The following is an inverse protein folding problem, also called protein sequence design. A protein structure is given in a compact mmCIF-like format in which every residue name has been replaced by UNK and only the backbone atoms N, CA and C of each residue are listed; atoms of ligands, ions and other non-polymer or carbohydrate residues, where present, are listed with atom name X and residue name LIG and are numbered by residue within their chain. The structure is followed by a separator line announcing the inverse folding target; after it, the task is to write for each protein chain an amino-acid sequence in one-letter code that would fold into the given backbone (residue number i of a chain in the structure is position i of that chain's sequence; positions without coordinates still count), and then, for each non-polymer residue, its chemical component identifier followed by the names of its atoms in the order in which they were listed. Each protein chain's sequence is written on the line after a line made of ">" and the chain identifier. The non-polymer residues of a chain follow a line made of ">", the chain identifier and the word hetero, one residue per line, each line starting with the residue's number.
data_IF_059304634706
#
_entry.id   IF_059304634706
#
_cell.length_a   1.000
_cell.length_b   1.000
_cell.length_c   1.000
_cell.angle_alpha   90.00
_cell.angle_beta   90.00
_cell.angle_gamma   90.00
#
_symmetry.space_group_name_H-M   'P 1'
#
loop_
_entity.id
_entity.type
_entity.pdbx_description
1 polymer ?
#
# COMPACT_ATOMS: atom_id res chain seq x y z
N UNK A 1 7.63 -0.83 18.03
CA UNK A 1 7.23 -0.79 16.38
C UNK A 1 7.46 0.42 15.52
N UNK A 2 8.37 0.59 14.16
CA UNK A 2 8.19 1.43 13.42
C UNK A 2 7.86 0.90 12.23
N UNK A 3 7.27 1.34 11.55
CA UNK A 3 7.19 1.69 9.70
C UNK A 3 6.77 3.00 9.32
N UNK A 4 7.50 3.11 8.22
CA UNK A 4 7.48 4.18 7.10
C UNK A 4 6.96 3.26 5.85
N UNK A 5 6.12 4.21 5.11
CA UNK A 5 6.05 3.75 3.49
C UNK A 5 5.20 5.28 2.90
N UNK A 6 5.80 5.20 1.69
CA UNK A 6 5.22 6.17 0.55
C UNK A 6 4.43 5.04 -0.25
N UNK A 7 3.61 5.19 -0.69
CA UNK A 7 2.70 4.77 -1.45
C UNK A 7 2.08 5.30 -2.55
N UNK A 8 1.85 5.59 -3.55
CA UNK A 8 1.98 6.36 -4.86
C UNK A 8 1.40 5.19 -6.23
N UNK A 9 0.48 6.30 -6.86
CA UNK A 9 -0.18 5.82 -7.99
C UNK A 9 -1.13 6.62 -8.71
N UNK A 10 -1.98 6.50 -9.74
CA UNK A 10 -2.79 7.21 -10.21
C UNK A 10 -3.99 7.41 -8.77
N UNK A 11 -4.72 8.49 -8.95
CA UNK A 11 -6.02 9.19 -8.58
C UNK A 11 -6.95 7.61 -9.55
N UNK A 12 -7.47 6.84 -8.58
CA UNK A 12 -8.41 5.95 -8.74
C UNK A 12 -7.71 4.11 -8.55
N UNK A 13 -6.62 4.78 -8.34
CA UNK A 13 -5.55 3.15 -8.47
C UNK A 13 -5.93 2.53 -6.28
N UNK A 14 -6.64 3.44 -5.86
CA UNK A 14 -6.65 2.95 -4.33
C UNK A 14 -5.72 3.17 -3.20
N UNK A 15 -4.66 4.26 -3.48
CA UNK A 15 -3.05 4.13 -2.80
C UNK A 15 -3.89 5.02 -1.49
N UNK A 16 -4.62 5.91 -1.44
CA UNK A 16 -5.20 6.81 -0.07
C UNK A 16 -5.71 5.57 0.72
N UNK A 17 -6.52 4.57 0.03
CA UNK A 17 -6.64 3.94 1.17
C UNK A 17 -6.18 2.87 1.66
N UNK A 18 -4.73 2.07 0.86
CA UNK A 18 -4.08 1.86 1.53
C UNK A 18 -3.30 2.20 2.62
N UNK A 19 -3.36 3.64 2.75
CA UNK A 19 -2.86 4.58 3.68
C UNK A 19 -3.28 4.68 5.06
N UNK A 20 -4.70 4.60 4.18
CA UNK A 20 -5.88 5.10 5.73
C UNK A 20 -6.20 3.49 6.50
N UNK A 21 -5.43 2.60 5.68
CA UNK A 21 -6.24 1.34 6.32
C UNK A 21 -5.48 0.70 7.54
N UNK A 22 -3.63 1.35 6.90
CA UNK A 22 -3.10 1.14 7.51
C UNK A 22 -2.53 1.94 8.81
N UNK A 23 -3.26 3.06 8.59
CA UNK A 23 -3.16 4.17 10.19
C UNK A 23 -4.15 3.60 11.03
N UNK A 24 -4.96 3.49 10.10
CA UNK A 24 -6.64 2.88 11.25
C UNK A 24 -6.98 1.89 11.81
N UNK A 25 -5.51 0.81 10.98
CA UNK A 25 -5.41 -0.72 12.00
C UNK A 25 -4.51 -0.18 13.06
N UNK A 26 -3.12 0.33 12.92
CA UNK A 26 -2.44 1.17 14.01
C UNK A 26 -3.20 1.54 15.05
N UNK A 27 -3.88 2.86 14.70
CA UNK A 27 -4.25 3.15 15.74
C UNK A 27 -5.20 2.68 16.69
N UNK A 28 -5.68 1.90 15.96
CA UNK A 28 -7.52 0.42 16.62
C UNK A 28 -6.04 -0.66 17.70
N UNK A 29 -4.69 -0.38 17.34
CA UNK A 29 -4.05 -0.77 18.23
C UNK A 29 -3.16 -0.29 19.62
N UNK A 30 -3.46 1.13 19.48
CA UNK A 30 -3.34 2.27 20.32
C UNK A 30 -1.69 2.40 20.16
N UNK A 31 -1.26 2.49 18.80
CA UNK A 31 -0.24 2.79 18.15
C UNK A 31 -0.40 3.85 17.64
N UNK A 32 0.78 4.90 17.56
CA UNK A 32 0.72 6.13 16.76
C UNK A 32 1.10 5.77 15.29
N UNK A 33 -0.21 6.72 14.55
CA UNK A 33 0.13 6.48 13.25
C UNK A 33 -0.10 8.01 12.73
N UNK A 34 0.55 8.66 11.26
CA UNK A 34 0.47 9.09 10.89
C UNK A 34 0.13 9.50 9.30
N UNK A 35 -1.24 10.01 8.90
CA UNK A 35 -1.12 9.74 6.92
C UNK A 35 -1.30 11.13 6.29
N UNK A 36 -0.10 11.59 5.68
CA UNK A 36 -0.21 12.16 5.03
C UNK A 36 -0.36 12.81 3.31
N UNK A 37 -1.58 12.49 2.89
CA UNK A 37 -1.52 12.57 1.36
C UNK A 37 -1.00 13.84 0.62
N UNK A 38 -0.80 13.65 -0.82
CA UNK A 38 -0.66 14.70 -1.72
C UNK A 38 -0.83 13.98 -3.11
N UNK A 39 -1.37 14.88 -3.39
CA UNK A 39 -2.20 14.94 -4.92
C UNK A 39 -2.73 16.20 -5.37
N UNK A 40 -2.38 16.06 -6.56
CA UNK A 40 -2.33 17.50 -7.58
C UNK A 40 -4.00 17.90 -7.70
N UNK A 41 -4.52 19.13 -8.27
CA UNK A 41 -5.83 20.00 -8.42
C UNK A 41 -6.34 18.64 -9.84
N UNK A 42 -5.21 17.84 -9.96
CA UNK A 42 -6.13 17.43 -11.29
C UNK A 42 -7.31 16.66 -11.69
N UNK A 43 -8.06 16.72 -12.15
CA UNK A 43 -9.29 16.31 -12.13
C UNK A 43 -9.36 14.62 -12.17
N UNK A 44 -8.06 14.31 -13.27
CA UNK A 44 -7.64 13.00 -13.77
C UNK A 44 -6.49 12.53 -14.11
N UNK A 45 -6.02 11.12 -13.91
CA UNK A 45 -5.09 11.04 -14.76
C UNK A 45 -3.68 11.30 -13.74
N UNK A 46 -3.82 12.39 -12.75
CA UNK A 46 -2.66 12.92 -11.64
C UNK A 46 -2.11 11.78 -10.91
N UNK A 47 -0.43 12.07 -10.78
CA UNK A 47 -0.18 11.13 -9.59
C UNK A 47 -0.77 11.28 -8.16
N UNK A 48 -1.14 10.24 -7.32
CA UNK A 48 -1.78 10.61 -5.72
C UNK A 48 -0.67 9.94 -4.95
N UNK A 49 0.41 10.39 -4.12
CA UNK A 49 1.09 9.51 -2.88
C UNK A 49 0.78 10.24 -1.35
N UNK A 50 0.76 9.08 -0.68
CA UNK A 50 0.68 9.72 0.68
C UNK A 50 1.86 8.76 1.39
N UNK A 51 2.49 9.47 2.35
CA UNK A 51 3.17 8.94 3.38
C UNK A 51 2.31 8.31 4.86
N UNK A 52 3.14 7.11 5.03
CA UNK A 52 2.23 6.68 6.41
C UNK A 52 3.72 5.99 7.50
N UNK A 53 3.49 6.41 8.35
CA UNK A 53 4.61 6.13 9.41
C UNK A 53 3.46 5.67 10.65
N UNK A 54 4.15 4.91 10.96
CA UNK A 54 3.53 3.84 12.28
C UNK A 54 4.40 3.92 13.36
N UNK A 55 4.43 4.40 14.81
CA UNK A 55 5.38 4.17 15.74
C UNK A 55 4.88 3.96 17.14
N UNK A 56 5.43 3.10 17.67
CA UNK A 56 5.03 3.22 19.30
C UNK A 56 5.85 4.11 19.86
N UNK A 57 6.59 5.03 19.20
CA UNK A 57 6.69 6.60 20.19
C UNK A 57 5.92 7.79 19.17
N UNK A 58 5.93 8.36 19.85
CA UNK A 58 5.56 9.62 19.31
C UNK A 58 5.78 10.46 17.94
N UNK A 59 5.44 10.42 17.05
CA UNK A 59 6.03 11.25 15.44
C UNK A 59 5.86 12.53 15.50
N UNK A 60 7.67 12.51 15.45
CA UNK A 60 7.46 14.26 15.22
C UNK A 60 7.42 14.92 13.80
N UNK A 61 7.25 14.24 13.08
CA UNK A 61 6.89 14.79 11.40
C UNK A 61 6.41 13.95 10.59
N UNK A 62 4.87 13.64 9.65
CA UNK A 62 4.12 12.92 9.63
C UNK A 62 5.09 13.35 7.67
N UNK A 63 6.10 13.95 7.31
CA UNK A 63 6.58 13.95 5.90
C UNK A 63 7.84 13.38 5.79
N UNK A 64 7.92 12.45 4.91
CA UNK A 64 9.20 11.35 4.50
C UNK A 64 10.05 11.81 3.37
N UNK A 65 11.38 12.26 3.99
CA UNK A 65 12.49 12.72 2.33
C UNK A 65 12.75 11.39 2.05
N UNK A 66 13.04 10.20 2.43
CA UNK A 66 13.75 8.90 2.06
C UNK A 66 12.65 7.85 3.39
N UNK A 67 12.42 6.84 2.63
CA UNK A 67 11.64 5.36 3.53
C UNK A 67 12.19 4.05 3.27
N UNK A 68 11.97 3.52 4.48
CA UNK A 68 12.54 2.31 4.54
C UNK A 68 11.76 1.21 3.17
N UNK A 69 10.65 1.59 3.15
CA UNK A 69 9.48 1.24 2.35
C UNK A 69 8.35 2.01 1.14
N UNK A 70 8.68 1.70 -0.22
CA UNK A 70 7.86 2.40 -0.83
C UNK A 70 6.77 1.27 -1.68
N UNK A 71 5.33 1.54 -2.19
CA UNK A 71 4.49 0.52 -2.85
C UNK A 71 4.23 1.98 -3.72
N UNK A 72 4.73 1.67 -5.41
CA UNK A 72 4.11 1.92 -6.76
C UNK A 72 2.92 1.03 -7.18
N UNK A 73 2.03 1.95 -7.69
CA UNK A 73 1.12 1.13 -8.34
C UNK A 73 1.05 2.01 -10.15
N UNK A 74 2.57 2.70 -10.53
CA UNK A 74 2.39 2.79 -11.93
C UNK A 74 3.75 3.09 -12.14
N UNK A 75 4.25 3.27 -13.39
CA UNK A 75 5.38 3.96 -13.95
C UNK A 75 5.82 5.28 -13.40
N UNK A 76 5.27 6.48 -13.65
CA UNK A 76 5.57 8.11 -12.84
C UNK A 76 5.84 7.65 -11.43
N UNK A 77 5.06 6.68 -10.56
CA UNK A 77 5.28 6.89 -9.36
C UNK A 77 6.94 6.03 -9.06
N UNK A 78 7.28 4.81 -9.80
CA UNK A 78 8.93 3.96 -9.94
C UNK A 78 9.45 5.45 -10.14
N UNK A 79 9.00 6.15 -10.98
CA UNK A 79 10.43 7.00 -11.59
C UNK A 79 10.73 8.04 -10.80
N UNK A 80 9.51 8.51 -9.85
CA UNK A 80 10.09 9.16 -8.92
C UNK A 80 10.12 9.34 -7.77
N UNK A 81 10.06 8.07 -7.33
CA UNK A 81 9.87 7.70 -5.60
C UNK A 81 11.45 6.48 -5.64
N UNK A 82 11.59 5.65 -6.70
CA UNK A 82 13.12 5.28 -6.44
C UNK A 82 14.23 5.64 -5.85
N UNK A 83 14.61 6.76 -6.31
CA UNK A 83 15.64 6.95 -5.39
C UNK A 83 15.69 7.72 -3.65
N UNK A 84 14.09 7.35 -3.55
CA UNK A 84 13.88 7.90 -1.97
C UNK A 84 14.21 6.75 -1.34
N UNK A 85 13.81 5.36 -1.75
CA UNK A 85 14.51 4.11 -0.89
C UNK A 85 15.58 4.25 -0.17
N UNK A 86 15.20 3.41 0.98
CA UNK A 86 16.73 3.56 1.92
C UNK A 86 17.67 2.49 1.46
N UNK A 87 18.92 2.42 1.95
CA UNK A 87 19.56 1.03 1.55
C UNK A 87 19.31 -0.12 2.32
N UNK A 88 18.76 -1.26 1.63
CA UNK A 88 18.05 -2.31 2.31
C UNK A 88 16.61 -2.22 2.52
N UNK A 89 15.64 -1.08 1.68
CA UNK A 89 14.29 -1.15 1.88
C UNK A 89 14.15 -2.18 0.77
N UNK A 90 12.72 -1.85 0.77
CA UNK A 90 11.64 -2.49 0.15
C UNK A 90 10.86 -1.80 -0.68
N UNK A 91 10.71 -2.47 -2.21
CA UNK A 91 9.94 -1.36 -3.22
C UNK A 91 8.97 -2.46 -3.82
N UNK A 92 7.56 -2.02 -3.98
CA UNK A 92 6.25 -2.77 -3.91
C UNK A 92 6.38 -2.42 -5.46
N UNK A 93 6.17 -2.82 -6.14
CA UNK A 93 5.70 -2.91 -7.62
C UNK A 93 4.64 -3.37 -8.02
N UNK A 94 4.34 -2.90 -8.43
CA UNK A 94 2.25 -3.43 -9.53
C UNK A 94 3.16 -3.36 -10.99
N UNK A 95 3.75 -4.73 -11.01
CA UNK A 95 3.54 -5.74 -12.40
C UNK A 95 3.18 -5.93 -13.62
N UNK A 96 2.28 -5.54 -12.81
CA UNK A 96 0.81 -5.75 -13.83
C UNK A 96 0.65 -4.16 -15.05
N UNK A 97 1.08 -3.57 -14.34
CA UNK A 97 1.45 -2.11 -15.24
C UNK A 97 2.57 -1.08 -14.94
N UNK A 98 3.75 -1.76 -14.39
CA UNK A 98 5.43 -1.04 -14.73
C UNK A 98 6.25 -2.18 -14.98
N UNK A 99 6.56 -1.88 -16.92
CA UNK A 99 6.91 -2.72 -17.58
C UNK A 99 8.65 -2.49 -17.36
N UNK A 100 8.76 -1.29 -16.34
CA UNK A 100 10.14 -0.90 -15.94
C UNK A 100 10.89 -1.48 -14.99
N UNK A 101 12.03 -1.91 -15.16
CA UNK A 101 13.01 -2.38 -14.05
C UNK A 101 13.72 -1.48 -12.98
N UNK A 102 13.34 -1.69 -11.76
CA UNK A 102 14.12 -1.11 -10.73
C UNK A 102 16.00 -0.97 -11.14
N UNK A 103 16.07 -0.29 -11.35
CA UNK A 103 17.79 0.15 -11.50
C UNK A 103 18.54 -0.40 -9.58
N UNK A 104 18.09 -0.26 -9.11
CA UNK A 104 19.43 -0.55 -8.15
C UNK A 104 19.04 -1.80 -6.99
N UNK A 105 20.11 -1.66 -7.01
CA UNK A 105 20.40 -3.06 -6.41
C UNK A 105 20.49 -3.49 -5.03
N UNK A 106 20.85 -2.52 -3.91
CA UNK A 106 20.78 -2.63 -2.92
C UNK A 106 19.27 -2.57 -2.37
N UNK A 107 18.52 -2.27 -2.54
CA UNK A 107 16.91 -2.61 -2.09
C UNK A 107 16.36 -4.29 -3.14
N UNK A 108 15.27 -4.76 -2.17
CA UNK A 108 14.62 -5.56 -2.57
C UNK A 108 13.51 -5.31 -3.19
N UNK A 109 13.35 -5.76 -4.11
CA UNK A 109 11.90 -5.83 -5.57
C UNK A 109 11.24 -6.80 -5.32
N UNK A 110 9.98 -6.33 -4.62
CA UNK A 110 8.96 -7.05 -4.87
C UNK A 110 8.10 -6.64 -5.93
N UNK A 111 7.60 -7.70 -6.49
CA UNK A 111 6.76 -7.95 -8.21
C UNK A 111 5.21 -8.34 -7.81
N UNK A 112 4.50 -7.77 -7.74
CA UNK A 112 2.97 -8.22 -7.61
C UNK A 112 2.28 -7.63 -8.52
N UNK A 113 1.57 -9.19 -9.27
CA UNK A 113 0.73 -8.78 -10.39
C UNK A 113 -0.53 -8.50 -10.26
N UNK A 114 -0.52 -7.27 -9.47
CA UNK A 114 -2.55 -7.06 -8.55
C UNK A 114 -3.40 -7.00 -9.30
N UNK A 115 -2.88 -6.40 -10.33
CA UNK A 115 -4.31 -5.85 -11.69
C UNK A 115 -4.84 -7.44 -11.96
N UNK A 116 -3.79 -8.40 -12.61
CA UNK A 116 -3.95 -9.45 -12.90
C UNK A 116 -4.79 -10.41 -12.26
N UNK A 117 -4.31 -10.15 -10.81
CA UNK A 117 -5.11 -10.97 -9.25
C UNK A 117 -6.68 -10.40 -9.72
N UNK A 118 -6.38 -9.12 -9.34
CA UNK A 118 -8.19 -8.23 -9.40
C UNK A 118 -8.86 -8.34 -10.63
N UNK A 119 -8.44 -8.67 -11.80
CA UNK A 119 -9.12 -9.40 -12.86
C UNK A 119 -9.90 -10.82 -12.57
N UNK A 120 -8.75 -11.62 -12.20
CA UNK A 120 -9.08 -12.76 -11.66
C UNK A 120 -10.56 -13.10 -10.97
N UNK A 121 -10.39 -12.39 -10.26
CA UNK A 121 -11.51 -12.40 -8.92
C UNK A 121 -12.04 -11.46 -9.31
N UNK A 122 -12.52 -10.94 -10.86
CA UNK A 122 -13.56 -10.67 -11.13
C UNK A 122 -14.18 -8.98 -11.22
N UNK A 123 -13.30 -8.38 -10.38
CA UNK A 123 -13.20 -6.51 -9.73
C UNK A 123 -11.95 -6.07 -9.73
N UNK A 124 -11.61 -5.44 -10.82
CA UNK A 124 -10.26 -4.69 -11.67
C UNK A 124 -10.06 -3.99 -10.22
N UNK A 125 -11.00 -2.73 -9.56
CA UNK A 125 -10.59 -2.16 -8.39
C UNK A 125 -10.33 -2.07 -7.20
N UNK A 126 -10.11 -3.95 -6.81
CA UNK A 126 -9.51 -4.08 -5.89
C UNK A 126 -7.77 -4.41 -6.30
N UNK A 127 -7.36 -3.81 -6.96
CA UNK A 127 -5.84 -5.01 -7.23
C UNK A 127 -5.12 -3.95 -6.07
N UNK A 128 -5.18 -2.80 -5.03
CA UNK A 128 -5.12 -1.88 -4.06
C UNK A 128 -4.76 -2.89 -2.72
N UNK A 129 -5.93 -3.85 -2.14
CA UNK A 129 -6.16 -4.92 -1.60
C UNK A 129 -5.10 -6.13 -2.04
N UNK A 130 -4.61 -6.19 -2.93
CA UNK A 130 -4.10 -7.32 -3.70
C UNK A 130 -2.13 -6.98 -3.16
N UNK A 131 -2.31 -5.52 -3.18
CA UNK A 131 -0.70 -4.87 -2.86
C UNK A 131 -0.84 -4.69 -1.50
N UNK A 132 -2.07 -4.25 -0.65
CA UNK A 132 -1.72 -4.35 0.90
C UNK A 132 -1.57 -5.44 1.13
N UNK A 133 -2.28 -6.71 0.87
CA UNK A 133 -2.25 -8.01 1.30
C UNK A 133 -0.63 -8.64 1.18
N UNK A 134 0.19 -8.21 0.23
CA UNK A 134 1.36 -8.59 -0.12
C UNK A 134 2.47 -7.60 0.82
N UNK A 135 1.84 -6.37 1.16
CA UNK A 135 2.43 -5.27 1.94
C UNK A 135 2.78 -5.52 3.66
N UNK A 136 1.72 -5.93 3.58
CA UNK A 136 1.79 -6.43 5.16
C UNK A 136 2.28 -7.84 5.46
N UNK A 137 2.05 -9.08 4.75
CA UNK A 137 3.05 -10.13 4.74
C UNK A 137 4.11 -9.86 5.04
N UNK A 138 4.80 -9.01 3.93
CA UNK A 138 6.57 -8.74 3.79
C UNK A 138 6.65 -7.80 5.44
N UNK A 139 6.48 -7.02 5.84
CA UNK A 139 6.65 -6.14 6.59
C UNK A 139 6.21 -6.61 8.09
N UNK A 140 5.16 -7.62 8.36
CA UNK A 140 4.66 -8.03 9.88
C UNK A 140 4.56 -6.70 10.80
N UNK A 141 4.53 -6.10 10.21
CA UNK A 141 4.53 -4.27 11.11
C UNK A 141 2.79 -4.37 11.94
N UNK A 142 2.04 -4.91 11.43
CA UNK A 142 0.51 -4.74 11.75
C UNK A 142 0.18 -6.06 11.08
N UNK A 143 -0.90 -6.68 12.04
CA UNK A 143 -1.35 -8.65 11.97
C UNK A 143 -2.37 -7.83 11.08
N UNK A 144 -2.61 -9.14 10.63
CA UNK A 144 -3.39 -9.40 8.95
C UNK A 144 -5.14 -8.84 9.46
N UNK A 145 -5.20 -9.96 10.82
CA UNK A 145 -6.72 -9.44 11.11
C UNK A 145 -7.40 -7.93 11.65
N UNK A 146 -6.16 -7.26 11.85
CA UNK A 146 -6.48 -6.04 12.16
C UNK A 146 -6.93 -5.19 10.60
N UNK A 147 -6.22 -5.24 9.41
CA UNK A 147 -6.20 -4.88 8.52
C UNK A 147 -7.42 -5.50 7.77
N UNK A 148 -7.78 -6.72 8.15
CA UNK A 148 -9.38 -7.39 7.52
C UNK A 148 -10.80 -6.85 8.65
N UNK A 149 -10.30 -6.15 9.48
CA UNK A 149 -11.11 -5.66 10.70
C UNK A 149 -11.77 -4.06 10.06
N UNK A 150 -10.33 -3.61 9.86
CA UNK A 150 -10.62 -2.56 9.22
C UNK A 150 -11.22 -1.91 7.45
N UNK A 151 -10.95 -2.97 6.55
CA UNK A 151 -12.01 -3.22 6.04
C UNK A 151 -13.19 -3.53 5.50
N UNK A 152 -13.55 -4.19 6.70
CA UNK A 152 -14.63 -4.31 6.82
C UNK A 152 -15.51 -2.92 7.63
N UNK A 153 -14.86 -2.28 8.33
CA UNK A 153 -15.54 -1.18 8.76
C UNK A 153 -15.75 0.04 7.66
N UNK A 154 -14.72 -0.05 6.77
CA UNK A 154 -14.72 1.13 6.15
C UNK A 154 -15.85 0.55 4.64
N UNK A 155 -15.78 -0.72 4.78
CA UNK A 155 -16.96 -0.83 3.55
C UNK A 155 -18.60 -0.96 4.00
N UNK A 156 -18.60 -1.38 5.40
CA UNK A 156 -19.77 -1.40 6.00
C UNK A 156 -20.80 -2.52 6.23
N UNK A 157 -20.79 -3.19 6.95
CA UNK A 157 -21.59 -4.69 7.02
C UNK A 157 -22.44 -5.06 6.10
N UNK A 158 -23.31 -4.10 5.75
CA UNK A 158 -24.48 -4.24 4.65
C UNK A 158 -23.79 -4.90 3.42
N UNK A 159 -22.73 -4.05 2.78
CA UNK A 159 -21.86 -4.89 1.60
C UNK A 159 -20.92 -6.35 1.59
N UNK A 160 -21.65 -6.88 2.03
CA UNK A 160 -21.09 -8.30 2.34
C UNK A 160 -20.05 -9.00 1.29
N UNK A 161 -20.71 -8.85 0.09
CA UNK A 161 -19.95 -9.40 -1.35
C UNK A 161 -18.66 -8.73 -1.66
N UNK A 162 -19.18 -6.90 -1.57
CA UNK A 162 -17.81 -6.37 -1.79
C UNK A 162 -16.55 -6.62 -0.29
N UNK A 163 -16.94 -6.69 0.80
CA UNK A 163 -16.25 -7.22 1.46
C UNK A 163 -15.50 -8.68 1.20
N UNK A 164 -15.93 -9.64 1.38
CA UNK A 164 -15.69 -10.94 1.01
C UNK A 164 -14.52 -10.36 -0.75
N UNK A 165 -14.67 -10.04 -1.61
CA UNK A 165 -14.06 -10.19 -2.70
C UNK A 165 -12.62 -9.16 -1.91
N UNK A 166 -13.27 -7.89 -0.96
CA UNK A 166 -12.05 -7.27 -0.46
C UNK A 166 -10.73 -8.33 0.01
N UNK A 167 -11.22 -9.20 1.06
CA UNK A 167 -10.30 -10.08 2.13
C UNK A 167 -9.54 -10.99 1.22
N UNK A 168 -10.75 -11.24 -0.17
CA UNK A 168 -9.76 -12.88 -0.65
C UNK A 168 -8.61 -12.11 -1.50
N UNK A 169 -9.10 -10.95 -1.94
CA UNK A 169 -8.05 -10.35 -2.67
C UNK A 169 -6.69 -9.73 -1.67
N UNK A 170 -7.07 -9.07 -0.09
CA UNK A 170 -5.98 -9.10 0.54
C UNK A 170 -4.88 -10.33 0.74
N UNK A 171 -5.90 -11.82 1.24
CA UNK A 171 -5.10 -13.30 1.19
C UNK A 171 -4.31 -13.61 -0.14
N UNK A 172 -5.00 -13.30 -1.44
CA UNK A 172 -4.38 -13.40 -2.73
C UNK A 172 -3.11 -12.32 -2.14
N UNK A 173 -3.01 -11.10 -2.25
CA UNK A 173 -1.90 -10.57 -1.70
C UNK A 173 -0.65 -11.56 -0.87
N UNK A 174 -0.77 -11.76 0.33
CA UNK A 174 -0.28 -12.40 1.46
C UNK A 174 -0.13 -13.42 0.75
N UNK A 175 0.15 -14.71 0.20
CA UNK A 175 0.24 -16.24 -0.39
C UNK A 175 1.49 -15.65 -1.49
N UNK A 176 1.61 -14.34 -2.18
CA UNK A 176 2.91 -13.89 -2.96
C UNK A 176 3.85 -13.93 -2.40
N UNK A 177 3.63 -13.58 -0.99
CA UNK A 177 5.01 -13.53 -0.14
C UNK A 177 5.45 -14.56 0.83
N UNK A 178 6.52 -15.56 0.84
CA UNK A 178 7.33 -16.52 1.06
C UNK A 178 8.31 -16.32 2.20
#
# INVERSE_FOLDING_TARGET
>A
MYLEVIIAGFGGQGVMLIGETICEAATSMGVNATFFPSYGPETRGGTANCNVIVSDKPIASPVLATSQNIIVMNKPSLDKFESKVKEKGYIFVNSSLIDREVQRSDIEVIKIPANEIAEKLGNPVIANMVMLGAFIEKTKVIPIDKIKYVVEKFLGEEKKELIDINLKALDEGVKLIK
#
